data_IF_897995099149
#
_entry.id   IF_897995099149
#
_cell.length_a   1.000
_cell.length_b   1.000
_cell.length_c   1.000
_cell.angle_alpha   90.00
_cell.angle_beta   90.00
_cell.angle_gamma   90.00
#
_symmetry.space_group_name_H-M   'P 1'
#
loop_
_entity.id
_entity.type
_entity.pdbx_description
1 polymer ?
#
# COMPACT_ATOMS: atom_id res chain seq x y z
N UNK A 1 40.79 -9.70 22.25
CA UNK A 1 40.67 -8.76 21.91
C UNK A 1 39.88 -8.43 20.33
N UNK A 2 38.90 -8.50 20.31
CA UNK A 2 37.92 -7.91 19.52
C UNK A 2 36.82 -6.90 19.58
N UNK A 3 37.28 -5.54 19.43
CA UNK A 3 36.62 -4.47 19.96
C UNK A 3 35.17 -4.51 19.15
N UNK A 4 34.38 -4.92 19.12
CA UNK A 4 32.79 -5.09 18.85
C UNK A 4 32.58 -3.43 19.11
N UNK A 5 32.48 -2.93 18.30
CA UNK A 5 32.71 -1.34 17.66
C UNK A 5 31.31 -0.84 17.14
N UNK A 6 30.48 -1.80 17.71
CA UNK A 6 29.42 -1.64 17.43
C UNK A 6 28.19 -0.55 18.20
N UNK A 7 28.58 0.43 17.37
CA UNK A 7 27.30 1.60 18.14
C UNK A 7 25.57 0.82 17.86
N UNK A 8 24.98 0.41 19.58
CA UNK A 8 23.90 0.21 19.60
C UNK A 8 23.29 1.11 19.67
N UNK A 9 22.73 0.50 17.96
CA UNK A 9 21.85 2.46 17.50
C UNK A 9 20.01 2.22 18.30
N UNK A 10 20.19 3.59 18.86
CA UNK A 10 19.26 3.95 19.28
C UNK A 10 18.41 4.49 18.48
N UNK A 11 16.83 4.01 18.73
CA UNK A 11 15.51 4.10 18.48
C UNK A 11 14.80 5.05 19.07
N UNK A 12 14.19 5.80 19.14
CA UNK A 12 13.26 6.50 19.74
C UNK A 12 11.57 6.33 20.29
N UNK A 13 11.15 5.69 20.55
CA UNK A 13 9.58 5.19 20.55
C UNK A 13 9.22 6.67 21.48
N UNK A 14 8.68 7.54 20.40
CA UNK A 14 8.13 8.81 20.76
C UNK A 14 8.22 9.49 21.80
N UNK A 15 7.64 11.04 21.96
CA UNK A 15 8.37 11.71 23.68
C UNK A 15 7.76 11.25 24.51
N UNK A 16 8.07 10.27 25.43
CA UNK A 16 7.37 9.54 26.65
C UNK A 16 6.67 10.86 27.09
N UNK A 17 6.34 11.72 27.28
CA UNK A 17 5.88 12.51 28.48
C UNK A 17 4.86 12.36 29.03
N UNK A 18 5.02 11.87 30.10
CA UNK A 18 4.23 11.18 30.74
C UNK A 18 2.95 12.16 31.57
N UNK A 19 3.35 13.20 31.09
CA UNK A 19 2.15 14.08 30.92
C UNK A 19 0.75 14.04 30.19
N UNK A 20 1.06 13.39 28.97
CA UNK A 20 -0.02 12.81 28.04
C UNK A 20 -0.60 11.64 28.88
N UNK A 21 0.28 10.56 29.13
CA UNK A 21 -0.69 9.69 30.09
C UNK A 21 -1.69 10.31 30.95
N UNK A 22 -1.66 11.30 31.40
CA UNK A 22 -2.37 11.85 32.61
C UNK A 22 -3.42 12.53 32.04
N UNK A 23 -3.49 13.12 30.58
CA UNK A 23 -4.26 13.40 30.15
C UNK A 23 -5.53 12.08 29.73
N UNK A 24 -5.10 11.30 28.77
CA UNK A 24 -5.92 9.84 28.43
C UNK A 24 -7.20 9.33 29.50
N UNK A 25 -6.24 9.46 30.90
CA UNK A 25 -7.00 9.10 32.04
C UNK A 25 -8.02 9.42 32.52
N UNK A 26 -7.80 10.99 32.48
CA UNK A 26 -9.14 11.75 32.82
C UNK A 26 -10.48 11.95 32.03
N UNK A 27 -10.28 12.11 30.62
CA UNK A 27 -11.51 11.73 29.84
C UNK A 27 -12.66 10.79 29.41
N UNK A 28 -12.03 9.52 30.00
CA UNK A 28 -12.77 8.06 30.11
C UNK A 28 -13.77 8.57 31.23
N UNK A 29 -13.53 8.99 32.07
CA UNK A 29 -14.84 9.14 33.38
C UNK A 29 -15.93 10.28 33.08
N UNK A 30 -15.86 10.59 32.11
CA UNK A 30 -17.74 11.91 31.61
C UNK A 30 -18.55 11.65 30.42
N UNK A 31 -18.73 10.06 29.99
CA UNK A 31 -19.59 9.92 29.54
C UNK A 31 -20.50 8.80 29.99
N UNK A 32 -21.23 9.24 31.05
CA UNK A 32 -22.31 8.44 31.20
C UNK A 32 -24.04 9.23 31.92
N UNK A 33 -24.45 9.38 30.63
CA UNK A 33 -25.79 9.83 30.51
C UNK A 33 -26.54 9.51 28.88
N UNK A 34 -27.65 8.59 29.25
CA UNK A 34 -28.44 7.96 28.46
C UNK A 34 -29.25 9.05 27.73
N UNK A 35 -29.90 8.69 26.53
CA UNK A 35 -30.66 7.01 26.09
C UNK A 35 -31.17 7.31 24.98
N UNK A 36 -32.22 6.58 25.00
CA UNK A 36 -32.28 5.46 23.42
C UNK A 36 -33.62 6.21 22.74
N UNK A 37 -34.08 5.38 21.50
CA UNK A 37 -35.00 4.70 20.56
C UNK A 37 -35.83 5.75 19.87
N UNK A 38 -35.78 5.83 19.09
CA UNK A 38 -36.46 5.29 17.28
C UNK A 38 -38.03 5.95 17.16
N UNK A 39 -38.54 5.82 16.10
CA UNK A 39 -38.48 5.50 14.55
C UNK A 39 -39.96 6.31 13.96
N UNK A 40 -39.76 7.18 12.75
CA UNK A 40 -40.75 6.90 11.78
C UNK A 40 -40.37 6.75 10.33
N UNK A 41 -42.12 5.99 9.89
CA UNK A 41 -41.76 5.18 8.41
C UNK A 41 -42.56 5.91 7.38
N UNK A 42 -42.42 5.01 6.19
CA UNK A 42 -42.52 5.32 5.01
C UNK A 42 -43.49 6.17 4.61
N UNK A 43 -43.35 6.75 2.93
CA UNK A 43 -44.44 6.83 1.78
C UNK A 43 -43.88 6.93 0.38
N UNK A 44 -44.00 6.08 -0.38
CA UNK A 44 -43.71 6.25 -2.12
C UNK A 44 -45.02 6.92 -2.79
N UNK A 45 -44.34 7.37 -3.53
CA UNK A 45 -44.87 7.21 -5.60
C UNK A 45 -44.08 8.71 -6.38
N UNK A 46 -43.95 7.01 -7.14
CA UNK A 46 -43.95 8.19 -8.66
C UNK A 46 -45.28 8.32 -9.67
N UNK A 47 -44.89 8.62 -10.78
CA UNK A 47 -44.28 9.24 -11.92
C UNK A 47 -45.11 10.85 -12.29
N UNK A 48 -44.32 11.35 -13.16
CA UNK A 48 -45.10 12.03 -14.47
C UNK A 48 -44.66 12.13 -16.10
N UNK A 49 -44.73 11.05 -17.47
CA UNK A 49 -44.66 11.34 -18.52
C UNK A 49 -44.53 12.65 -19.50
N UNK A 50 -43.90 12.78 -20.17
CA UNK A 50 -44.05 13.07 -21.84
C UNK A 50 -42.96 13.44 -21.96
N UNK A 51 -42.33 13.33 -23.32
CA UNK A 51 -43.26 12.98 -24.54
C UNK A 51 -41.75 11.85 -25.61
N UNK A 52 -42.69 11.30 -26.32
CA UNK A 52 -42.06 10.55 -27.58
C UNK A 52 -41.40 11.75 -28.46
N UNK A 53 -40.19 11.43 -29.44
CA UNK A 53 -40.03 11.16 -30.90
C UNK A 53 -39.84 10.04 -31.51
N UNK A 54 -40.76 9.43 -31.80
CA UNK A 54 -40.63 8.75 -32.71
C UNK A 54 -39.62 8.89 -34.35
N UNK A 55 -38.71 7.72 -34.52
CA UNK A 55 -38.52 7.74 -36.16
C UNK A 55 -38.25 6.40 -36.21
N UNK A 56 -39.57 5.82 -37.25
CA UNK A 56 -39.47 4.04 -37.48
C UNK A 56 -38.44 4.10 -38.98
N UNK A 57 -37.14 3.22 -38.90
CA UNK A 57 -37.25 1.98 -39.59
C UNK A 57 -36.42 1.45 -39.93
N UNK A 58 -36.29 0.29 -40.50
CA UNK A 58 -35.65 -0.94 -41.01
C UNK A 58 -34.68 -1.72 -40.18
N UNK A 59 -35.50 -3.36 -39.94
CA UNK A 59 -34.95 -3.97 -39.21
C UNK A 59 -33.13 -4.24 -39.91
N UNK A 60 -32.31 -4.09 -38.95
CA UNK A 60 -30.91 -5.10 -38.88
C UNK A 60 -30.46 -4.91 -37.51
N UNK A 61 -29.72 -6.50 -37.09
CA UNK A 61 -29.39 -6.64 -35.78
C UNK A 61 -28.29 -5.47 -35.63
N UNK A 62 -28.59 -5.04 -34.37
CA UNK A 62 -27.81 -3.91 -34.16
C UNK A 62 -26.26 -4.07 -33.94
N UNK A 63 -25.64 -4.00 -34.56
CA UNK A 63 -24.12 -4.52 -34.31
C UNK A 63 -23.75 -3.37 -33.30
N UNK A 64 -22.84 -4.45 -32.15
CA UNK A 64 -22.36 -4.25 -31.91
C UNK A 64 -20.52 -3.89 -31.98
N UNK A 65 -20.69 -2.40 -31.80
CA UNK A 65 -19.23 -1.96 -32.15
C UNK A 65 -17.83 -1.80 -31.01
N UNK A 66 -16.88 -1.30 -31.50
CA UNK A 66 -15.78 -1.65 -30.70
C UNK A 66 -16.21 -0.84 -29.55
N UNK A 67 -16.46 0.93 -29.76
CA UNK A 67 -17.02 1.44 -28.66
C UNK A 67 -17.56 1.24 -27.90
N UNK A 68 -18.73 0.33 -28.02
CA UNK A 68 -20.03 -0.05 -27.06
C UNK A 68 -19.25 -1.32 -26.41
N UNK A 69 -18.26 -1.90 -26.94
CA UNK A 69 -17.36 -3.01 -26.27
C UNK A 69 -16.49 -2.31 -25.47
N UNK A 70 -15.26 -1.02 -25.46
CA UNK A 70 -14.55 -0.21 -24.73
C UNK A 70 -15.64 0.31 -23.29
N UNK A 71 -16.47 0.52 -24.17
CA UNK A 71 -17.49 0.94 -22.74
C UNK A 71 -17.89 0.50 -21.69
N UNK A 72 -18.47 -0.72 -22.02
CA UNK A 72 -18.58 -1.53 -21.58
C UNK A 72 -17.84 -2.37 -20.42
N UNK A 73 -16.90 -2.49 -20.60
CA UNK A 73 -15.45 -2.86 -19.93
C UNK A 73 -14.09 -1.60 -19.40
N UNK A 74 -15.17 -0.55 -19.59
CA UNK A 74 -14.81 1.12 -19.41
C UNK A 74 -12.97 0.92 -19.37
N UNK A 75 -12.83 0.56 -20.41
CA UNK A 75 -11.06 0.31 -21.01
C UNK A 75 -10.33 2.27 -21.49
N UNK A 76 -9.53 2.24 -20.26
CA UNK A 76 -8.97 3.72 -20.18
C UNK A 76 -7.78 3.56 -20.79
N UNK A 77 -7.47 4.05 -22.00
CA UNK A 77 -6.40 4.09 -23.09
C UNK A 77 -4.96 4.50 -22.25
N UNK A 78 -5.29 5.64 -20.89
CA UNK A 78 -4.48 6.14 -20.62
C UNK A 78 -3.50 4.95 -19.67
N UNK A 79 -4.29 4.17 -20.12
CA UNK A 79 -3.35 2.63 -18.69
C UNK A 79 -2.53 1.81 -19.96
N UNK A 80 -2.26 0.84 -18.25
CA UNK A 80 -1.48 -0.33 -19.79
C UNK A 80 -2.59 -1.16 -19.83
N UNK A 81 -2.07 -2.42 -21.31
CA UNK A 81 -3.21 -3.31 -21.35
C UNK A 81 -4.01 -4.14 -20.21
N UNK A 82 -2.37 -4.69 -19.05
CA UNK A 82 -3.18 -5.36 -18.34
C UNK A 82 -4.05 -4.84 -17.26
N UNK A 83 -4.33 -2.86 -16.84
CA UNK A 83 -5.22 -2.65 -16.58
C UNK A 83 -6.85 -2.71 -17.40
N UNK A 84 -6.55 -3.22 -18.01
CA UNK A 84 -8.04 -3.27 -19.23
C UNK A 84 -8.43 -5.26 -18.93
N UNK A 85 -7.44 -5.82 -18.91
CA UNK A 85 -7.53 -7.26 -19.16
C UNK A 85 -8.06 -7.70 -17.63
N UNK A 86 -7.54 -6.84 -16.39
CA UNK A 86 -7.67 -7.17 -15.33
C UNK A 86 -9.70 -6.51 -15.51
N UNK A 87 -9.99 -5.73 -15.99
CA UNK A 87 -11.75 -5.20 -16.50
C UNK A 87 -12.33 -6.79 -17.05
N UNK A 88 -11.59 -7.31 -17.63
CA UNK A 88 -12.60 -7.99 -18.49
C UNK A 88 -12.88 -8.94 -17.69
N UNK A 89 -12.12 -9.25 -16.26
CA UNK A 89 -12.41 -10.75 -16.13
C UNK A 89 -13.46 -10.60 -14.97
N UNK A 90 -13.42 -9.19 -14.12
CA UNK A 90 -14.28 -8.26 -13.08
C UNK A 90 -15.91 -8.23 -14.22
N UNK A 91 -15.81 -7.78 -14.82
CA UNK A 91 -17.29 -7.54 -15.69
C UNK A 91 -17.72 -8.25 -15.90
N UNK A 92 -19.36 -8.74 -15.20
CA UNK A 92 -20.16 -9.98 -15.78
C UNK A 92 -21.76 -9.25 -15.80
N UNK A 93 -21.75 -7.71 -15.73
CA UNK A 93 -23.10 -7.68 -15.36
C UNK A 93 -23.92 -7.11 -16.81
N UNK A 94 -24.78 -7.15 -17.42
CA UNK A 94 -26.13 -6.39 -18.02
C UNK A 94 -25.76 -5.19 -17.66
N UNK A 95 -25.49 -4.05 -19.20
CA UNK A 95 -24.99 -2.88 -18.87
C UNK A 95 -26.00 -2.06 -19.98
N UNK A 96 -26.61 -1.13 -20.12
CA UNK A 96 -26.73 -0.01 -20.97
C UNK A 96 -25.66 0.74 -21.60
N UNK A 97 -25.58 0.67 -22.67
CA UNK A 97 -24.02 1.30 -23.42
C UNK A 97 -24.75 1.81 -24.76
N UNK A 98 -24.70 3.39 -24.92
CA UNK A 98 -24.73 3.68 -26.17
C UNK A 98 -26.28 3.48 -26.27
N UNK A 99 -27.48 3.34 -25.93
CA UNK A 99 -28.27 2.65 -25.89
C UNK A 99 -28.76 1.52 -26.17
N UNK A 100 -27.60 0.62 -25.96
CA UNK A 100 -28.15 -1.18 -26.45
C UNK A 100 -27.99 -1.05 -25.23
N UNK A 101 -28.55 -2.64 -24.63
CA UNK A 101 -28.71 -3.15 -23.56
C UNK A 101 -27.87 -4.85 -23.94
N UNK A 102 -26.61 -4.30 -23.37
CA UNK A 102 -25.41 -5.24 -23.88
C UNK A 102 -24.90 -6.83 -22.40
N UNK A 103 -24.75 -7.40 -22.60
CA UNK A 103 -24.53 -8.52 -21.96
C UNK A 103 -23.53 -9.48 -22.51
N UNK A 104 -22.06 -10.03 -22.01
CA UNK A 104 -20.88 -9.64 -22.39
C UNK A 104 -21.07 -11.82 -21.29
N UNK A 105 -21.38 -13.18 -22.27
CA UNK A 105 -21.62 -13.95 -21.76
C UNK A 105 -20.01 -14.44 -21.53
N UNK A 106 -19.05 -14.35 -22.78
CA UNK A 106 -17.58 -14.54 -22.61
C UNK A 106 -16.47 -13.62 -23.87
N UNK A 107 -15.57 -13.16 -22.70
CA UNK A 107 -13.90 -12.62 -23.39
C UNK A 107 -13.24 -13.37 -23.38
N UNK A 108 -12.70 -13.15 -24.49
CA UNK A 108 -11.20 -14.47 -24.20
C UNK A 108 -10.23 -13.25 -24.94
N UNK A 109 -8.69 -12.69 -24.29
CA UNK A 109 -7.67 -12.41 -25.41
C UNK A 109 -7.51 -13.01 -25.97
N UNK A 110 -7.11 -13.11 -27.31
CA UNK A 110 -6.43 -14.23 -28.42
C UNK A 110 -5.38 -13.43 -28.70
N UNK A 111 -4.57 -12.24 -28.48
CA UNK A 111 -3.60 -11.61 -28.91
C UNK A 111 -3.24 -10.48 -27.97
N UNK A 112 -2.03 -10.23 -27.80
CA UNK A 112 -1.52 -9.23 -26.66
C UNK A 112 -0.27 -8.77 -27.54
N UNK A 113 0.18 -7.49 -27.37
CA UNK A 113 1.21 -6.88 -28.23
C UNK A 113 1.67 -5.57 -26.70
N UNK A 114 2.12 -5.86 -26.11
CA UNK A 114 2.55 -5.11 -25.28
C UNK A 114 3.34 -3.66 -25.42
N UNK A 115 4.56 -4.15 -26.77
CA UNK A 115 5.33 -3.05 -27.14
C UNK A 115 4.38 -2.04 -27.87
N UNK A 116 3.50 -2.37 -28.84
CA UNK A 116 2.15 -1.67 -29.43
C UNK A 116 1.11 -1.05 -28.44
N UNK A 117 1.14 -1.78 -27.24
CA UNK A 117 -0.01 -1.17 -26.61
C UNK A 117 -1.28 -1.75 -27.01
N UNK A 118 -1.33 -2.65 -27.41
CA UNK A 118 -2.61 -3.41 -28.30
C UNK A 118 -3.06 -4.59 -27.71
N UNK A 119 -4.52 -5.15 -28.16
CA UNK A 119 -4.85 -6.63 -27.59
C UNK A 119 -6.09 -6.83 -28.78
N UNK A 120 -6.30 -8.01 -28.92
CA UNK A 120 -7.05 -8.85 -29.64
C UNK A 120 -8.42 -9.55 -28.76
N UNK A 121 -9.46 -9.27 -28.32
CA UNK A 121 -10.54 -9.22 -27.45
C UNK A 121 -11.42 -10.46 -28.30
N UNK A 122 -11.97 -11.58 -28.31
CA UNK A 122 -13.21 -12.05 -28.71
C UNK A 122 -14.53 -12.25 -27.68
N UNK A 123 -15.56 -11.68 -28.20
CA UNK A 123 -16.88 -11.30 -26.81
C UNK A 123 -17.63 -12.22 -27.52
N UNK A 124 -18.18 -12.56 -27.08
CA UNK A 124 -19.91 -13.90 -27.19
C UNK A 124 -20.82 -12.75 -26.32
N UNK A 125 -21.74 -12.68 -26.62
CA UNK A 125 -22.94 -12.23 -25.70
C UNK A 125 -24.49 -12.27 -26.33
N UNK A 126 -25.00 -11.11 -25.96
CA UNK A 126 -26.31 -10.28 -26.30
C UNK A 126 -26.25 -9.15 -26.00
N UNK A 127 -26.72 -8.30 -27.43
CA UNK A 127 -27.37 -7.04 -27.54
C UNK A 127 -28.71 -6.59 -27.69
N UNK A 128 -29.50 -6.20 -27.18
CA UNK A 128 -31.01 -5.94 -27.11
C UNK A 128 -31.62 -7.52 -27.02
N UNK A 129 -31.02 -8.56 -26.60
CA UNK A 129 -31.55 -9.97 -26.48
C UNK A 129 -31.28 -10.52 -27.84
N UNK A 130 -30.81 -10.10 -28.73
CA UNK A 130 -30.13 -10.85 -30.04
C UNK A 130 -28.81 -11.37 -29.57
N UNK A 131 -28.02 -13.07 -29.71
CA UNK A 131 -26.89 -13.23 -29.63
C UNK A 131 -26.21 -12.51 -30.97
N UNK A 132 -25.07 -11.97 -30.12
CA UNK A 132 -23.59 -11.80 -31.29
C UNK A 132 -22.32 -12.14 -30.78
N UNK A 133 -21.85 -11.88 -32.27
CA UNK A 133 -19.96 -12.78 -31.46
C UNK A 133 -19.44 -12.22 -32.80
N UNK A 134 -18.03 -10.97 -32.20
CA UNK A 134 -17.13 -10.71 -33.01
C UNK A 134 -15.57 -10.97 -32.04
N UNK A 135 -14.84 -10.26 -33.09
CA UNK A 135 -13.47 -9.88 -32.59
C UNK A 135 -13.55 -7.93 -33.01
N UNK A 136 -12.77 -7.29 -31.57
CA UNK A 136 -12.47 -6.20 -31.45
C UNK A 136 -11.08 -6.34 -30.67
N UNK A 137 -10.09 -5.16 -31.99
CA UNK A 137 -8.76 -5.06 -31.82
C UNK A 137 -8.92 -3.69 -30.96
N UNK A 138 -8.11 -3.29 -30.05
CA UNK A 138 -8.27 -2.29 -28.87
C UNK A 138 -6.07 -1.88 -29.14
N UNK A 139 -5.81 -0.71 -29.52
CA UNK A 139 -5.25 0.18 -29.95
C UNK A 139 -4.82 1.52 -28.78
N UNK A 140 -3.72 1.88 -28.45
CA UNK A 140 -3.45 3.14 -28.01
C UNK A 140 -3.46 2.90 -26.61
N UNK A 141 -3.14 1.54 -26.18
CA UNK A 141 -2.75 1.45 -24.37
C UNK A 141 -1.41 1.91 -24.26
N UNK A 142 -1.15 2.24 -23.12
CA UNK A 142 0.42 2.64 -22.73
C UNK A 142 0.84 1.48 -23.17
N UNK A 143 2.49 1.78 -23.91
CA UNK A 143 3.48 0.85 -24.63
C UNK A 143 4.46 0.54 -23.49
N UNK A 144 4.53 -0.97 -23.33
CA UNK A 144 5.67 -1.51 -22.47
C UNK A 144 6.89 -0.69 -23.18
N UNK A 145 8.01 0.12 -22.41
CA UNK A 145 9.44 0.58 -22.50
C UNK A 145 10.53 -0.68 -22.71
N UNK A 146 11.31 0.41 -23.53
CA UNK A 146 12.24 -1.00 -23.82
C UNK A 146 13.42 -1.31 -22.28
N UNK A 147 14.24 -1.77 -22.50
CA UNK A 147 14.74 -2.57 -21.08
C UNK A 147 15.48 -1.44 -20.34
N UNK A 148 15.86 -0.50 -21.25
CA UNK A 148 17.02 0.52 -21.24
C UNK A 148 15.91 1.54 -20.08
N UNK A 149 14.97 2.08 -20.49
CA UNK A 149 13.74 2.86 -20.36
C UNK A 149 13.19 2.14 -19.18
N UNK A 150 12.66 0.29 -19.15
CA UNK A 150 12.00 0.14 -17.83
C UNK A 150 12.62 0.27 -16.69
N UNK A 151 14.70 0.60 -16.72
CA UNK A 151 15.55 0.72 -15.41
C UNK A 151 15.58 1.72 -15.19
N UNK A 152 15.59 2.89 -16.13
CA UNK A 152 15.88 4.38 -16.48
C UNK A 152 14.95 5.35 -15.32
N UNK A 153 13.47 4.83 -15.67
CA UNK A 153 12.23 5.13 -15.58
C UNK A 153 11.77 4.60 -14.45
N UNK A 154 12.25 3.48 -13.64
CA UNK A 154 11.55 2.89 -12.49
C UNK A 154 11.90 3.44 -11.22
N UNK A 155 10.33 3.04 -10.71
CA UNK A 155 9.90 3.76 -9.57
C UNK A 155 9.35 2.51 -9.28
N UNK A 156 9.18 2.71 -7.53
CA UNK A 156 8.17 2.05 -6.49
C UNK A 156 7.38 3.09 -5.31
N UNK A 157 6.38 1.74 -5.59
CA UNK A 157 5.44 3.16 -4.55
C UNK A 157 4.83 2.14 -3.31
N UNK A 158 4.54 1.91 -2.33
CA UNK A 158 3.67 0.72 -1.40
C UNK A 158 2.03 0.96 -1.73
N UNK A 159 1.97 -0.53 -2.10
CA UNK A 159 0.53 -1.03 -2.61
C UNK A 159 -0.37 -0.31 -1.52
N UNK A 160 -1.44 0.22 -1.68
CA UNK A 160 -2.96 0.69 -1.18
C UNK A 160 -3.23 -0.18 -0.14
N UNK A 161 -3.40 -0.01 0.96
CA UNK A 161 -3.60 -1.06 2.13
C UNK A 161 -2.33 -2.13 2.71
N UNK A 162 -1.34 -1.82 1.85
CA UNK A 162 -0.26 -2.85 2.13
C UNK A 162 0.15 -2.65 3.77
N UNK A 163 -0.36 -3.29 5.05
CA UNK A 163 0.72 -2.97 6.27
C UNK A 163 1.84 -3.82 6.16
N UNK A 164 3.10 -2.99 5.25
CA UNK A 164 4.44 -3.37 5.31
C UNK A 164 5.22 -3.03 6.44
N UNK A 165 4.73 -2.00 7.21
CA UNK A 165 5.40 -2.11 8.67
C UNK A 165 4.92 -3.56 9.58
N UNK A 166 3.54 -4.13 9.43
CA UNK A 166 3.95 -5.58 10.46
C UNK A 166 4.79 -6.82 9.48
N UNK A 167 4.25 -6.93 7.91
CA UNK A 167 4.87 -7.60 7.46
C UNK A 167 6.37 -7.63 6.26
N UNK A 168 6.74 -6.57 6.67
CA UNK A 168 8.19 -6.15 6.41
C UNK A 168 9.07 -6.62 7.46
N UNK A 169 10.02 -7.67 7.52
CA UNK A 169 11.29 -7.89 8.51
C UNK A 169 12.50 -7.11 8.56
N UNK A 170 11.54 -5.79 8.85
CA UNK A 170 13.03 -4.79 8.53
C UNK A 170 13.90 -4.81 9.84
N UNK A 171 13.54 -5.57 10.88
CA UNK A 171 14.46 -5.52 11.90
C UNK A 171 15.70 -6.76 11.43
N UNK A 172 15.73 -7.72 10.59
CA UNK A 172 16.74 -8.66 10.61
C UNK A 172 17.26 -8.31 9.51
N UNK A 173 16.92 -6.92 8.61
CA UNK A 173 17.29 -6.46 7.40
C UNK A 173 18.44 -5.17 8.16
N UNK A 174 18.24 -4.44 8.93
CA UNK A 174 18.42 -3.43 9.74
C UNK A 174 19.86 -3.85 10.45
N UNK A 175 19.49 -4.68 11.56
CA UNK A 175 20.48 -5.59 12.37
C UNK A 175 21.30 -6.24 11.81
N UNK A 176 21.15 -7.65 10.96
CA UNK A 176 21.54 -8.68 10.36
C UNK A 176 22.09 -8.49 9.13
N UNK A 177 21.78 -7.64 8.51
CA UNK A 177 21.70 -7.08 6.69
C UNK A 177 21.65 -8.65 6.21
N UNK A 178 20.76 -9.12 6.68
CA UNK A 178 19.55 -9.90 5.64
C UNK A 178 18.66 -9.63 4.90
N UNK A 179 19.19 -9.94 3.65
CA UNK A 179 18.10 -9.25 2.30
C UNK A 179 17.01 -10.10 2.11
N UNK A 180 17.05 -11.15 2.28
CA UNK A 180 15.96 -12.59 2.07
C UNK A 180 14.60 -11.92 1.66
N UNK A 181 14.47 -10.70 2.14
CA UNK A 181 12.60 -10.28 2.29
C UNK A 181 12.87 -8.90 0.96
N UNK A 182 13.65 -8.55 0.32
CA UNK A 182 13.72 -7.74 -0.73
C UNK A 182 14.08 -8.28 -1.84
N UNK A 183 13.70 -9.61 -2.09
CA UNK A 183 13.41 -10.23 -3.37
C UNK A 183 12.52 -9.93 -3.93
N UNK A 184 12.28 -9.72 -5.48
CA UNK A 184 11.41 -9.30 -5.70
C UNK A 184 9.79 -10.19 -5.48
N UNK A 185 9.75 -11.48 -5.32
CA UNK A 185 8.54 -12.60 -4.82
C UNK A 185 8.25 -11.90 -3.73
N UNK A 186 9.27 -11.16 -2.39
CA UNK A 186 8.53 -11.01 -1.24
C UNK A 186 8.15 -9.24 -1.04
N UNK A 187 8.96 -8.65 -1.70
CA UNK A 187 8.53 -7.27 -1.49
C UNK A 187 7.77 -6.53 -2.82
N UNK A 188 7.63 -7.16 -3.83
CA UNK A 188 6.80 -7.19 -5.07
C UNK A 188 4.87 -7.64 -4.36
N UNK A 189 4.94 -8.31 -3.00
CA UNK A 189 3.48 -8.69 -2.38
C UNK A 189 2.98 -6.81 -1.86
N UNK A 190 3.82 -6.32 -1.74
CA UNK A 190 3.93 -4.98 -0.58
C UNK A 190 3.89 -3.39 -1.78
N UNK A 191 4.73 -3.88 -2.97
CA UNK A 191 5.29 -2.87 -3.68
C UNK A 191 5.06 -2.95 -5.19
N UNK A 192 4.31 -2.23 -5.58
CA UNK A 192 4.28 -1.35 -7.14
C UNK A 192 5.17 -1.04 -7.29
N UNK A 193 5.61 -1.84 -8.41
CA UNK A 193 6.82 -1.51 -9.65
C UNK A 193 6.60 -1.61 -10.74
N UNK A 194 6.46 -0.15 -11.43
CA UNK A 194 6.59 0.85 -12.25
C UNK A 194 7.59 1.43 -13.18
N UNK A 195 7.16 2.01 -14.52
CA UNK A 195 8.06 3.09 -14.93
C UNK A 195 7.98 3.99 -15.89
N UNK A 196 8.07 5.19 -15.52
CA UNK A 196 7.84 6.05 -16.61
C UNK A 196 8.09 6.06 -17.62
N UNK A 197 7.98 6.68 -18.99
CA UNK A 197 7.96 6.44 -20.52
C UNK A 197 8.59 7.67 -20.41
N UNK A 198 9.22 8.11 -21.07
CA UNK A 198 9.98 9.36 -21.72
C UNK A 198 8.63 10.28 -21.99
N UNK A 199 7.28 9.69 -22.43
CA UNK A 199 6.30 10.37 -23.00
C UNK A 199 5.04 10.91 -21.01
N UNK A 200 6.23 10.22 -20.21
CA UNK A 200 5.00 10.44 -19.11
C UNK A 200 3.88 9.93 -18.22
N UNK A 201 3.55 8.43 -19.14
CA UNK A 201 2.88 7.26 -19.36
C UNK A 201 3.67 6.57 -17.81
N UNK A 202 3.02 5.74 -17.08
CA UNK A 202 2.97 4.71 -16.30
C UNK A 202 2.57 3.33 -16.83
N UNK A 203 3.79 2.94 -16.94
CA UNK A 203 4.07 1.24 -17.24
C UNK A 203 3.84 0.37 -16.15
N UNK A 204 2.92 0.09 -15.34
CA UNK A 204 3.33 -1.04 -14.46
C UNK A 204 3.74 -2.35 -14.75
N UNK A 205 4.81 -2.68 -13.81
CA UNK A 205 5.32 -4.35 -13.82
C UNK A 205 4.33 -5.09 -13.95
N UNK A 206 4.34 -6.16 -15.26
CA UNK A 206 3.48 -7.28 -15.28
C UNK A 206 4.46 -8.50 -14.50
N UNK A 207 3.54 -9.88 -14.35
CA UNK A 207 4.07 -10.54 -13.57
C UNK A 207 5.74 -11.28 -14.30
N UNK A 208 5.54 -11.45 -15.25
CA UNK A 208 6.58 -11.46 -16.30
C UNK A 208 7.43 -10.83 -15.99
N UNK A 209 7.16 -9.39 -16.19
CA UNK A 209 8.10 -8.34 -15.73
C UNK A 209 9.21 -8.86 -14.16
N UNK A 210 8.65 -9.02 -13.10
CA UNK A 210 8.90 -9.07 -12.11
C UNK A 210 9.85 -10.17 -12.25
N UNK A 211 9.61 -11.27 -12.77
CA UNK A 211 10.67 -12.56 -12.92
C UNK A 211 12.13 -11.81 -13.33
N UNK A 212 11.91 -11.20 -14.51
CA UNK A 212 13.20 -10.64 -15.25
C UNK A 212 13.29 -9.20 -14.32
N UNK A 213 13.10 -9.02 -13.17
CA UNK A 213 13.33 -8.05 -11.92
C UNK A 213 14.46 -8.36 -11.09
N UNK A 214 15.49 -8.29 -10.75
CA UNK A 214 16.28 -8.19 -9.17
C UNK A 214 16.38 -7.06 -9.04
N UNK A 215 16.31 -7.12 -7.47
CA UNK A 215 16.88 -5.71 -6.90
C UNK A 215 18.41 -5.98 -5.98
N UNK A 216 19.31 -4.45 -6.03
CA UNK A 216 20.69 -5.31 -5.91
C UNK A 216 20.66 -4.11 -5.01
N UNK A 217 21.97 -4.00 -4.12
CA UNK A 217 22.65 -2.70 -3.53
C UNK A 217 21.46 -2.54 -2.38
N UNK A 218 20.84 -3.29 -1.49
CA UNK A 218 19.73 -2.32 -0.68
C UNK A 218 19.95 -1.80 0.43
N UNK A 219 19.58 -0.61 0.45
CA UNK A 219 19.95 0.05 1.48
C UNK A 219 19.02 0.99 2.38
N UNK A 220 19.38 1.06 3.74
CA UNK A 220 18.05 1.66 4.55
C UNK A 220 18.63 3.43 4.91
N UNK A 221 18.97 4.29 4.76
CA UNK A 221 19.30 5.68 5.14
C UNK A 221 18.03 6.94 5.32
N UNK A 222 18.34 7.51 5.77
CA UNK A 222 17.29 8.65 6.12
C UNK A 222 15.89 8.35 5.66
N UNK A 223 15.70 7.46 6.66
CA UNK A 223 14.17 6.92 6.76
C UNK A 223 13.28 6.69 5.35
N UNK A 224 14.52 5.90 4.19
CA UNK A 224 14.21 5.45 3.22
C UNK A 224 14.70 4.12 2.64
N UNK A 225 13.88 3.15 2.37
CA UNK A 225 14.57 2.27 1.73
C UNK A 225 15.18 2.52 0.15
N UNK A 226 16.36 1.89 -0.07
CA UNK A 226 16.61 2.49 -1.17
C UNK A 226 17.05 0.91 -1.73
N UNK A 227 17.19 0.90 -3.06
CA UNK A 227 17.88 -0.45 -3.60
C UNK A 227 17.87 0.51 -5.50
N UNK A 228 19.17 -0.30 -6.14
CA UNK A 228 19.12 -0.01 -7.68
C UNK A 228 18.56 -1.84 -7.95
N UNK A 229 17.70 -1.39 -9.27
CA UNK A 229 16.86 -2.19 -9.84
C UNK A 229 17.67 -2.84 -11.26
N UNK A 230 17.53 -3.77 -11.48
CA UNK A 230 18.34 -5.00 -12.76
C UNK A 230 17.01 -5.30 -13.27
N UNK A 231 16.72 -5.24 -14.47
CA UNK A 231 15.51 -5.70 -15.34
C UNK A 231 16.41 -6.27 -16.69
N UNK A 232 16.25 -7.49 -17.23
CA UNK A 232 16.99 -8.45 -17.86
C UNK A 232 18.55 -7.84 -17.44
N UNK A 233 19.43 -7.57 -18.56
CA UNK A 233 20.64 -7.10 -18.45
C UNK A 233 21.12 -5.75 -18.28
N UNK A 234 20.01 -4.79 -17.76
CA UNK A 234 20.30 -3.68 -17.98
C UNK A 234 19.70 -3.48 -16.18
N UNK A 235 20.54 -2.21 -15.79
CA UNK A 235 20.41 -1.76 -13.96
C UNK A 235 20.08 -0.19 -14.03
N UNK A 236 19.28 -0.16 -13.24
CA UNK A 236 19.19 1.33 -13.12
C UNK A 236 20.24 2.60 -13.02
N UNK A 237 20.49 3.42 -13.36
CA UNK A 237 21.36 4.45 -12.82
C UNK A 237 21.38 5.02 -11.70
N UNK A 238 20.12 5.33 -11.26
CA UNK A 238 19.55 5.71 -10.05
C UNK A 238 19.07 4.54 -9.14
N UNK A 239 19.25 5.14 -7.34
CA UNK A 239 18.51 4.17 -6.68
C UNK A 239 17.26 4.62 -6.85
N UNK A 240 16.10 3.43 -6.79
CA UNK A 240 14.71 3.67 -6.32
C UNK A 240 14.81 3.92 -4.44
N UNK A 241 13.91 4.92 -4.12
CA UNK A 241 13.58 5.15 -2.87
C UNK A 241 12.16 4.31 -2.52
N UNK A 242 12.12 4.17 -1.43
CA UNK A 242 10.33 4.06 -0.89
C UNK A 242 10.29 4.52 0.43
N UNK A 243 9.36 5.29 0.90
CA UNK A 243 9.72 6.21 2.62
C UNK A 243 9.02 4.75 3.26
N UNK A 244 10.50 4.50 4.69
CA UNK A 244 10.16 3.86 5.72
C UNK A 244 10.59 4.44 6.64
N UNK A 245 9.45 4.92 7.65
CA UNK A 245 9.66 4.87 9.50
C UNK A 245 10.19 4.36 9.86
N UNK A 246 11.49 3.85 10.43
CA UNK A 246 11.93 3.60 11.10
C UNK A 246 10.98 3.21 12.63
N UNK A 247 10.61 4.53 12.68
CA UNK A 247 9.98 4.91 14.15
C UNK A 247 8.40 3.91 14.06
N UNK A 248 7.72 4.16 13.29
CA UNK A 248 6.44 3.90 12.82
C UNK A 248 6.69 2.15 13.12
N UNK A 249 7.49 2.08 12.13
CA UNK A 249 7.96 0.14 12.59
C UNK A 249 8.25 -0.27 13.94
N UNK A 250 8.49 0.21 14.45
CA UNK A 250 8.79 0.03 15.95
C UNK A 250 8.03 0.23 17.22
N UNK A 251 7.20 1.40 16.79
CA UNK A 251 6.04 2.20 17.55
C UNK A 251 5.14 1.48 18.44
N UNK A 252 4.60 0.15 17.20
CA UNK A 252 3.89 -1.49 17.99
C UNK A 252 4.72 -2.18 18.20
N UNK A 253 6.18 -2.38 18.47
CA UNK A 253 7.32 -3.01 18.82
C UNK A 253 7.30 -2.96 20.47
N UNK A 254 6.95 -1.99 20.79
CA UNK A 254 7.19 -1.55 22.63
C UNK A 254 5.78 -1.43 23.29
N UNK A 255 5.46 -1.68 23.97
CA UNK A 255 3.87 -1.48 24.76
C UNK A 255 4.38 -0.59 25.75
N UNK A 256 3.19 -0.32 26.79
CA UNK A 256 4.25 0.14 28.35
C UNK A 256 3.18 -1.27 29.05
N UNK A 257 3.63 -1.41 30.35
CA UNK A 257 3.33 -2.39 31.01
C UNK A 257 2.48 -1.51 32.30
N UNK A 258 1.48 -1.82 32.10
CA UNK A 258 0.09 -1.34 32.64
C UNK A 258 0.18 -1.93 33.66
N UNK A 259 0.18 -3.64 33.96
CA UNK A 259 -0.03 -4.30 35.09
C UNK A 259 0.99 -4.19 36.03
N UNK A 260 2.66 -4.00 35.80
CA UNK A 260 3.69 -3.40 36.45
C UNK A 260 3.13 -1.81 37.19
N UNK A 261 2.98 -0.84 36.17
CA UNK A 261 2.89 0.14 36.50
C UNK A 261 1.75 0.84 37.56
N UNK A 262 0.43 0.01 37.81
CA UNK A 262 -0.27 -0.21 38.71
C UNK A 262 -0.14 -0.54 39.73
N UNK A 263 0.93 -1.44 40.23
CA UNK A 263 1.72 -1.92 41.29
C UNK A 263 2.58 -1.24 42.07
N UNK A 264 3.08 0.08 41.41
CA UNK A 264 4.02 1.37 41.70
C UNK A 264 3.40 2.17 42.24
N UNK A 265 4.23 2.67 43.33
CA UNK A 265 3.51 4.01 42.84
C UNK A 265 4.12 5.45 42.12
N UNK A 266 3.56 5.79 41.70
CA UNK A 266 3.69 6.58 40.50
C UNK A 266 4.61 7.56 40.16
N UNK A 267 4.97 7.95 41.03
CA UNK A 267 5.91 9.23 41.57
C UNK A 267 7.09 8.59 41.49
N UNK A 268 7.77 7.37 42.41
CA UNK A 268 8.60 6.97 42.61
C UNK A 268 9.24 6.04 40.88
N UNK A 269 8.38 5.71 40.58
CA UNK A 269 8.57 5.47 38.68
C UNK A 269 9.29 6.54 37.81
N UNK A 270 8.24 7.93 38.34
CA UNK A 270 8.77 9.26 37.48
C UNK A 270 10.45 9.98 38.21
N UNK A 271 10.82 9.74 39.56
CA UNK A 271 11.32 9.97 40.30
C UNK A 271 13.04 9.04 39.78
N UNK A 272 12.64 8.00 39.78
CA UNK A 272 13.66 6.96 39.34
C UNK A 272 13.31 5.75 38.47
N UNK A 273 13.41 6.29 37.14
CA UNK A 273 12.34 5.68 36.11
C UNK A 273 13.91 4.52 35.68
N UNK A 274 15.30 4.77 36.05
CA UNK A 274 16.30 3.47 36.11
C UNK A 274 16.07 2.59 36.89
N UNK A 275 15.59 2.64 38.24
CA UNK A 275 15.52 1.45 38.84
C UNK A 275 14.30 0.36 38.30
N UNK A 276 13.61 1.16 37.24
CA UNK A 276 12.63 -0.15 36.64
C UNK A 276 12.87 -0.15 35.52
N UNK A 277 14.06 -0.10 34.83
CA UNK A 277 14.45 -0.50 33.53
C UNK A 277 14.20 -1.63 33.05
N UNK A 278 13.76 -1.78 32.04
CA UNK A 278 13.04 -3.00 31.38
C UNK A 278 11.19 -3.33 31.75
N UNK A 279 11.17 -3.00 33.41
CA UNK A 279 9.94 -3.48 33.62
C UNK A 279 8.78 -2.45 32.98
N UNK A 280 9.04 -1.43 32.71
CA UNK A 280 8.40 -0.30 32.14
C UNK A 280 7.55 -0.48 31.24
N UNK A 281 8.06 -1.76 30.38
CA UNK A 281 7.60 -1.91 29.12
C UNK A 281 7.12 -3.22 28.88
N UNK A 282 6.65 -3.53 28.15
CA UNK A 282 6.60 -4.70 27.58
C UNK A 282 6.76 -5.04 26.18
N UNK A 283 7.99 -5.87 25.88
CA UNK A 283 8.82 -5.67 24.41
C UNK A 283 9.70 -7.64 24.93
N UNK A 284 10.13 -7.64 23.41
CA UNK A 284 10.77 -8.83 23.17
C UNK A 284 12.18 -8.43 23.51
N UNK A 285 12.56 -9.27 25.07
CA UNK A 285 13.98 -9.20 25.99
C UNK A 285 14.80 -9.77 24.61
N UNK A 286 14.65 -10.35 24.46
CA UNK A 286 15.36 -11.58 23.37
C UNK A 286 16.12 -10.09 22.38
N UNK A 287 15.34 -9.72 21.58
CA UNK A 287 15.82 -8.43 20.41
C UNK A 287 15.92 -7.48 21.25
N UNK A 288 15.19 -6.93 22.12
CA UNK A 288 15.69 -5.15 22.52
C UNK A 288 16.14 -5.18 23.91
N UNK A 289 16.73 -4.17 24.49
CA UNK A 289 17.14 -3.48 25.67
C UNK A 289 16.38 -2.22 25.36
N UNK A 290 16.04 -2.03 26.93
CA UNK A 290 15.94 -0.63 27.33
C UNK A 290 16.90 0.12 27.93
N UNK A 291 17.26 1.45 27.26
CA UNK A 291 18.25 2.82 27.82
C UNK A 291 17.16 3.91 28.09
N UNK A 292 17.06 3.69 29.61
CA UNK A 292 16.54 5.35 30.02
C UNK A 292 17.82 6.52 30.03
N UNK A 293 17.76 6.75 28.82
CA UNK A 293 18.97 8.19 29.49
C UNK A 293 17.77 9.42 29.61
N UNK A 294 18.68 10.08 31.35
CA UNK A 294 18.09 10.65 31.79
C UNK A 294 19.08 12.50 31.18
N UNK A 295 18.76 13.40 30.72
CA UNK A 295 19.34 14.72 30.03
C UNK A 295 19.21 15.43 31.33
N UNK A 296 20.09 15.18 32.29
CA UNK A 296 20.25 16.25 33.54
C UNK A 296 20.47 17.86 32.69
N UNK A 297 19.67 18.41 32.17
CA UNK A 297 19.81 20.31 32.28
C UNK A 297 19.77 20.86 33.40
N UNK A 298 21.61 21.23 33.96
CA UNK A 298 22.19 21.53 34.99
C UNK A 298 21.04 23.20 35.20
N UNK A 299 20.51 23.13 36.51
CA UNK A 299 20.15 24.63 37.17
C UNK A 299 19.67 26.02 35.92
N UNK A 300 18.38 25.28 35.80
CA UNK A 300 16.96 26.60 36.18
C UNK A 300 16.06 26.23 35.57
N UNK A 301 14.95 26.03 36.87
CA UNK A 301 13.32 25.67 36.74
C UNK A 301 13.19 24.13 37.28
N UNK A 302 12.58 23.67 37.53
CA UNK A 302 12.13 22.51 37.69
C UNK A 302 11.76 21.31 36.30
N UNK A 303 12.13 21.30 35.37
CA UNK A 303 11.86 20.52 34.15
C UNK A 303 12.81 19.05 34.23
N UNK A 304 13.05 17.99 34.85
CA UNK A 304 13.72 17.23 34.70
C UNK A 304 12.65 16.45 32.70
N UNK A 305 13.14 16.18 31.80
CA UNK A 305 12.87 15.60 30.81
C UNK A 305 13.69 14.53 30.52
N UNK A 306 12.94 13.28 30.67
CA UNK A 306 13.38 11.60 30.43
C UNK A 306 13.06 11.45 29.31
N UNK A 307 13.93 11.03 28.63
CA UNK A 307 13.85 10.51 27.52
C UNK A 307 14.31 8.87 27.42
N UNK A 308 13.29 7.81 27.20
CA UNK A 308 13.41 5.96 27.19
C UNK A 308 13.85 6.50 25.59
N UNK A 309 15.18 5.51 25.52
CA UNK A 309 15.17 4.88 23.83
C UNK A 309 15.44 3.43 24.17
N UNK A 310 15.33 2.63 23.25
CA UNK A 310 15.30 1.46 23.17
C UNK A 310 16.61 1.15 22.08
N UNK A 311 17.07 0.12 22.84
CA UNK A 311 18.51 -0.32 21.78
C UNK A 311 18.47 -1.60 21.45
N UNK A 312 18.97 -2.11 20.55
CA UNK A 312 18.80 -3.88 20.40
C UNK A 312 19.86 -4.47 21.11
N UNK A 313 19.56 -5.56 21.76
CA UNK A 313 20.67 -6.58 22.46
C UNK A 313 21.15 -6.96 21.06
N UNK A 314 22.72 -6.62 21.28
CA UNK A 314 23.90 -7.08 21.10
C UNK A 314 23.96 -8.29 21.46
N UNK A 315 23.75 -9.57 21.02
CA UNK A 315 23.94 -10.99 21.33
C UNK A 315 25.50 -10.92 20.64
N UNK A 316 26.17 -11.34 21.40
CA UNK A 316 27.69 -11.37 20.98
C UNK A 316 27.46 -12.85 20.42
#
# INVERSE_FOLDING_TARGET
>A
MFMCDRTCDLFKVGNFNIKRCLLFLVCIMLLVACGENDPIESRNRHPRQQEESHSEQSGSVPAVAKEDVAAYFRFDMSRDINVALGLVEAQKETLQINGKMIKITEAVVKRKDYQKGSFVLYVTGTVNGSPFKNEFTFTGFVSKPDDYQMVNGAQAEWKANADYYAKLDFDSFYRLHKVNMFTIENLGRLVDFYSINVGGEKYLFTLEDLEKTVLEDIKYEQNQLSFYLRYNNSRSKKRISLLFDKNKYYEGKVTVNTDFIKQKYMRGIYENPSLFNGHIFSYDESAYAVEISTTLKEKKRHRQHAYTTFKHVCKG
#
